data_IF_618701504601
#
_entry.id   IF_618701504601
#
_cell.length_a   1.000
_cell.length_b   1.000
_cell.length_c   1.000
_cell.angle_alpha   90.00
_cell.angle_beta   90.00
_cell.angle_gamma   90.00
#
_symmetry.space_group_name_H-M   'P 1'
#
loop_
_entity.id
_entity.type
_entity.pdbx_description
1 polymer ?
#
# COMPACT_ATOMS: atom_id res chain seq x y z
N UNK A 1 18.44 -3.24 12.52
CA UNK A 1 17.70 -2.53 12.72
C UNK A 1 17.33 -1.32 11.82
N UNK A 2 16.38 -1.38 10.94
CA UNK A 2 16.38 -0.04 9.68
C UNK A 2 15.66 1.34 10.62
N UNK A 3 16.42 1.83 10.45
CA UNK A 3 15.33 3.49 11.19
C UNK A 3 14.90 3.84 9.57
N UNK A 4 14.07 4.97 9.85
CA UNK A 4 13.52 5.59 8.95
C UNK A 4 14.57 6.75 9.17
N UNK A 5 14.97 7.79 7.78
CA UNK A 5 16.22 8.72 8.11
C UNK A 5 15.56 9.93 9.55
N UNK A 6 14.23 9.96 9.55
CA UNK A 6 13.77 10.97 10.28
C UNK A 6 13.59 10.04 11.45
N UNK A 7 13.95 9.10 12.29
CA UNK A 7 13.44 8.52 13.66
C UNK A 7 14.98 7.58 13.91
N UNK A 8 16.10 8.20 13.57
CA UNK A 8 17.57 8.44 13.76
C UNK A 8 17.92 8.45 15.06
N UNK A 9 17.99 7.53 16.36
CA UNK A 9 18.09 8.05 18.08
C UNK A 9 19.69 8.93 17.58
N UNK A 10 19.15 10.22 18.58
CA UNK A 10 20.33 11.24 19.02
C UNK A 10 21.84 10.62 19.29
N UNK A 11 23.42 10.09 18.38
CA UNK A 11 24.23 9.30 19.04
C UNK A 11 24.15 8.51 17.63
N UNK A 12 23.58 7.59 17.23
CA UNK A 12 23.76 6.98 16.44
C UNK A 12 24.13 7.23 14.87
N UNK A 13 25.05 6.32 14.58
CA UNK A 13 24.99 6.61 12.97
C UNK A 13 24.00 6.00 11.55
N UNK A 14 23.75 6.85 11.35
CA UNK A 14 22.69 6.76 9.88
C UNK A 14 23.37 4.90 9.58
N UNK A 15 22.66 3.96 10.15
CA UNK A 15 22.73 2.80 10.30
C UNK A 15 23.44 2.15 8.28
N UNK A 16 24.78 1.68 8.06
CA UNK A 16 25.01 1.10 7.20
C UNK A 16 24.02 0.60 5.90
N UNK A 17 23.41 1.42 5.68
CA UNK A 17 22.26 1.38 4.16
C UNK A 17 23.43 0.22 2.90
N UNK A 18 23.03 -1.18 3.38
CA UNK A 18 23.57 -2.01 2.64
C UNK A 18 22.34 -1.47 0.97
N UNK A 19 22.68 -1.23 0.09
CA UNK A 19 22.50 -1.09 -1.24
C UNK A 19 22.94 -2.18 -2.05
N UNK A 20 22.34 -3.25 -2.38
CA UNK A 20 22.85 -3.94 -3.44
C UNK A 20 22.86 -3.36 -4.92
N UNK A 21 23.54 -3.73 -5.74
CA UNK A 21 23.58 -3.19 -7.27
C UNK A 21 22.34 -4.64 -7.58
N UNK A 22 21.47 -3.93 -8.52
CA UNK A 22 20.38 -4.57 -9.23
C UNK A 22 21.16 -5.60 -10.48
N UNK A 23 22.71 -5.60 -10.63
CA UNK A 23 23.44 -6.23 -11.74
C UNK A 23 22.39 -5.91 -12.94
N UNK A 24 21.89 -4.74 -13.19
CA UNK A 24 20.97 -4.72 -14.57
C UNK A 24 21.73 -3.71 -15.60
N UNK A 25 21.60 -4.25 -17.09
CA UNK A 25 21.92 -3.07 -17.56
C UNK A 25 21.45 -1.78 -17.86
N UNK A 26 20.05 -1.45 -17.21
CA UNK A 26 19.51 -0.29 -17.10
C UNK A 26 19.82 0.64 -15.08
N UNK A 27 20.45 0.00 -14.50
CA UNK A 27 20.66 0.59 -13.49
C UNK A 27 20.49 1.76 -12.84
N UNK A 28 21.41 2.73 -13.85
CA UNK A 28 20.85 4.03 -13.52
C UNK A 28 19.64 4.51 -14.04
N UNK A 29 18.57 3.61 -14.46
CA UNK A 29 17.13 4.32 -14.56
C UNK A 29 16.11 3.36 -13.49
N UNK A 30 16.77 2.31 -13.04
CA UNK A 30 16.02 1.80 -11.90
C UNK A 30 16.49 2.42 -10.84
N UNK A 31 18.02 3.41 -9.91
CA UNK A 31 18.40 3.92 -9.11
C UNK A 31 18.04 5.28 -9.16
N UNK A 32 17.60 5.70 -10.07
CA UNK A 32 16.54 7.20 -10.32
C UNK A 32 14.99 6.44 -10.64
N UNK A 33 14.33 5.87 -10.31
CA UNK A 33 12.85 5.32 -10.38
C UNK A 33 12.50 5.40 -8.86
N UNK A 34 11.01 5.91 -8.91
CA UNK A 34 10.66 5.54 -7.46
C UNK A 34 10.23 4.20 -6.66
N UNK A 35 10.00 4.11 -5.90
CA UNK A 35 10.40 3.11 -4.97
C UNK A 35 11.42 2.22 -4.91
N UNK A 36 12.35 2.96 -5.10
CA UNK A 36 13.73 2.07 -4.84
C UNK A 36 14.16 1.39 -6.12
N UNK A 37 13.50 1.77 -7.61
CA UNK A 37 13.73 1.33 -8.60
C UNK A 37 12.53 0.57 -9.09
N UNK A 38 11.28 0.57 -8.19
CA UNK A 38 10.08 -1.15 -8.35
C UNK A 38 9.32 -0.19 -9.78
N UNK A 39 9.39 1.27 -9.87
CA UNK A 39 8.54 1.64 -10.58
C UNK A 39 9.29 1.54 -11.98
N UNK A 40 10.34 1.30 -11.78
CA UNK A 40 10.91 0.94 -13.51
C UNK A 40 11.02 -0.31 -13.90
N UNK A 41 10.99 -1.22 -12.78
CA UNK A 41 11.20 -2.78 -13.14
C UNK A 41 9.79 -3.11 -13.51
N UNK A 42 9.23 -2.74 -13.00
CA UNK A 42 7.23 -3.23 -12.77
C UNK A 42 6.40 -2.87 -14.31
N UNK A 43 6.85 -1.35 -14.89
CA UNK A 43 6.77 -0.54 -16.34
C UNK A 43 7.66 -1.73 -17.02
N UNK A 44 8.91 -1.82 -16.93
CA UNK A 44 9.45 -2.74 -17.72
C UNK A 44 9.07 -3.75 -18.35
N UNK A 45 8.85 -4.99 -16.97
CA UNK A 45 8.44 -6.21 -17.06
C UNK A 45 7.38 -6.17 -17.71
N UNK A 46 6.25 -5.49 -17.84
CA UNK A 46 4.61 -5.03 -18.35
C UNK A 46 5.39 -4.67 -19.91
N UNK A 47 5.93 -4.08 -20.37
CA UNK A 47 6.05 -3.80 -21.50
C UNK A 47 6.95 -5.05 -22.31
N UNK A 48 7.66 -5.76 -21.34
CA UNK A 48 8.45 -7.08 -22.29
C UNK A 48 7.66 -8.11 -22.43
N UNK A 49 6.59 -8.38 -21.86
CA UNK A 49 5.48 -9.14 -21.31
C UNK A 49 4.75 -8.71 -22.50
N UNK A 50 4.22 -7.69 -23.09
CA UNK A 50 3.05 -7.43 -24.18
C UNK A 50 3.97 -7.65 -25.54
N UNK A 51 5.08 -6.96 -25.64
CA UNK A 51 6.15 -6.94 -26.61
C UNK A 51 6.32 -8.56 -26.96
N UNK A 52 6.64 -9.25 -26.01
CA UNK A 52 6.46 -10.89 -26.37
C UNK A 52 5.47 -11.51 -26.92
N UNK A 53 4.67 -11.33 -26.05
CA UNK A 53 3.44 -12.22 -26.23
C UNK A 53 3.72 -13.04 -25.15
N UNK A 54 3.99 -12.85 -23.82
CA UNK A 54 4.20 -14.05 -22.76
C UNK A 54 3.84 -13.44 -21.52
N UNK A 55 3.42 -14.33 -20.44
CA UNK A 55 2.59 -13.70 -19.46
C UNK A 55 3.84 -14.07 -18.49
N UNK A 56 4.60 -12.96 -17.41
CA UNK A 56 5.27 -13.01 -16.04
C UNK A 56 5.57 -14.64 -15.91
N UNK A 57 6.46 -15.00 -15.42
CA UNK A 57 6.91 -16.05 -14.38
C UNK A 57 5.84 -16.24 -13.35
N UNK A 58 5.69 -14.42 -12.55
CA UNK A 58 4.50 -13.89 -11.49
C UNK A 58 3.55 -13.35 -12.22
N UNK A 59 2.35 -13.94 -13.01
CA UNK A 59 1.53 -13.16 -13.69
C UNK A 59 0.75 -12.38 -12.57
N UNK A 60 0.35 -11.12 -13.10
CA UNK A 60 -0.52 -9.98 -12.29
C UNK A 60 -1.60 -10.41 -13.05
N UNK A 61 -1.98 -11.14 -12.68
CA UNK A 61 -4.16 -11.41 -13.35
C UNK A 61 -4.66 -10.42 -12.14
N UNK A 62 -6.04 -10.20 -12.50
CA UNK A 62 -6.76 -9.48 -11.82
C UNK A 62 -7.08 -10.35 -10.36
N UNK A 63 -6.98 -11.19 -10.44
CA UNK A 63 -7.31 -11.79 -9.02
C UNK A 63 -6.37 -12.05 -8.31
N UNK A 64 -5.49 -12.02 -8.63
CA UNK A 64 -3.97 -11.74 -7.85
C UNK A 64 -3.71 -10.36 -7.29
N UNK A 65 -4.24 -9.31 -8.19
CA UNK A 65 -4.22 -8.35 -7.88
C UNK A 65 -5.41 -7.55 -6.70
N UNK A 66 -6.61 -7.99 -6.73
CA UNK A 66 -7.35 -8.14 -6.14
C UNK A 66 -7.18 -8.66 -4.54
N UNK A 67 -6.77 -10.09 -4.43
CA UNK A 67 -6.23 -10.87 -3.46
C UNK A 67 -5.35 -9.70 -2.53
N UNK A 68 -3.99 -9.55 -3.30
CA UNK A 68 -2.89 -8.67 -2.63
C UNK A 68 -3.67 -7.20 -2.10
N UNK A 69 -5.18 -6.47 -2.73
CA UNK A 69 -5.15 -5.67 -2.54
C UNK A 69 -6.12 -5.25 -1.56
N UNK A 70 -6.56 -6.72 -1.08
CA UNK A 70 -8.00 -7.31 -0.15
C UNK A 70 -6.93 -7.21 1.60
N UNK A 71 -5.69 -7.36 1.48
CA UNK A 71 -4.80 -7.55 2.35
C UNK A 71 -4.30 -6.11 3.51
N UNK A 72 -4.53 -5.01 2.91
CA UNK A 72 -4.97 -3.74 3.47
C UNK A 72 -5.98 -3.50 3.91
N UNK A 73 -7.24 -4.07 2.83
CA UNK A 73 -8.54 -3.63 3.63
C UNK A 73 -8.52 -4.61 4.47
N UNK A 74 -8.41 -6.23 4.93
CA UNK A 74 -8.85 -6.69 6.08
C UNK A 74 -7.41 -5.94 6.79
N UNK A 75 -6.59 -5.66 6.79
CA UNK A 75 -5.74 -5.35 7.83
C UNK A 75 -6.19 -4.06 8.56
N UNK A 76 -6.94 -3.27 8.01
CA UNK A 76 -8.21 -2.18 8.53
C UNK A 76 -9.24 -2.41 9.30
N UNK A 77 -10.13 -3.70 8.95
CA UNK A 77 -10.91 -4.69 9.77
C UNK A 77 -10.41 -5.06 10.73
N UNK A 78 -9.11 -5.79 10.68
CA UNK A 78 -8.60 -6.43 12.09
C UNK A 78 -8.74 -5.41 13.03
N UNK A 79 -7.30 -4.00 12.71
CA UNK A 79 -7.29 -2.58 13.45
C UNK A 79 -8.96 -2.69 14.14
N UNK A 80 -9.82 -2.25 13.55
CA UNK A 80 -11.26 -2.28 13.96
C UNK A 80 -11.54 -3.37 15.48
N UNK A 81 -11.13 -4.50 14.81
CA UNK A 81 -12.16 -5.83 15.52
C UNK A 81 -10.54 -5.93 16.72
N UNK A 82 -9.89 -5.16 17.45
CA UNK A 82 -8.63 -5.79 18.32
C UNK A 82 -8.18 -6.56 18.23
N UNK A 83 -7.28 -6.84 16.64
CA UNK A 83 -6.19 -7.75 16.29
C UNK A 83 -7.06 -9.07 15.65
N UNK A 84 -8.35 -9.15 15.53
CA UNK A 84 -8.98 -10.13 15.06
C UNK A 84 -7.87 -10.82 13.83
N UNK A 85 -7.87 -11.65 13.41
CA UNK A 85 -7.34 -12.58 12.14
C UNK A 85 -8.19 -12.86 11.35
N UNK A 86 -8.11 -12.63 10.16
CA UNK A 86 -8.70 -12.91 8.84
C UNK A 86 -8.02 -13.32 8.17
N UNK A 87 -8.37 -14.55 6.86
CA UNK A 87 -7.92 -15.27 6.04
C UNK A 87 -8.02 -14.64 4.71
N UNK A 88 -6.83 -14.45 4.11
CA UNK A 88 -6.56 -13.73 2.90
C UNK A 88 -7.09 -14.15 2.01
N UNK A 89 -8.67 -14.06 0.73
CA UNK A 89 -9.39 -14.42 0.20
C UNK A 89 -8.44 -15.37 -1.01
N UNK A 90 -8.81 -15.96 -1.72
CA UNK A 90 -7.72 -16.26 -2.75
C UNK A 90 -9.18 -16.17 -3.93
N UNK A 91 -9.48 -14.76 -4.95
CA UNK A 91 -10.40 -14.65 -5.72
C UNK A 91 -10.00 -15.24 -6.88
N UNK A 92 -9.24 -16.72 -7.05
CA UNK A 92 -9.34 -17.16 -8.35
C UNK A 92 -10.48 -18.66 -7.81
N UNK A 93 -10.61 -18.23 -6.75
CA UNK A 93 -11.91 -19.43 -6.29
C UNK A 93 -13.49 -18.31 -6.39
N UNK A 94 -14.30 -19.01 -6.68
CA UNK A 94 -15.50 -18.38 -7.34
C UNK A 94 -16.23 -18.18 -5.65
N UNK A 95 -15.92 -19.14 -4.79
CA UNK A 95 -17.08 -18.79 -3.40
C UNK A 95 -16.00 -17.44 -2.47
N UNK A 96 -15.20 -17.32 -2.32
CA UNK A 96 -14.10 -16.22 -2.34
C UNK A 96 -14.53 -14.68 -2.55
N UNK A 97 -15.36 -14.88 -4.41
CA UNK A 97 -15.84 -13.93 -5.22
C UNK A 97 -17.16 -13.74 -4.37
N UNK A 98 -17.77 -14.46 -4.44
CA UNK A 98 -19.38 -14.34 -3.72
C UNK A 98 -19.45 -14.18 -2.41
N UNK A 99 -18.75 -14.33 -1.63
CA UNK A 99 -18.34 -13.55 -0.23
C UNK A 99 -18.38 -12.19 -0.05
N UNK A 100 -17.43 -11.51 -1.03
CA UNK A 100 -17.15 -10.53 -1.29
C UNK A 100 -17.83 -9.45 -2.24
N UNK A 101 -19.04 -10.12 -3.28
CA UNK A 101 -19.34 -9.61 -4.14
C UNK A 101 -20.25 -8.24 -3.52
N UNK A 102 -20.94 -8.09 -2.60
CA UNK A 102 -21.84 -7.45 -1.97
C UNK A 102 -21.44 -6.56 -0.82
N UNK A 103 -20.19 -6.95 -0.25
CA UNK A 103 -18.93 -5.85 0.58
C UNK A 103 -18.70 -4.36 -0.44
N UNK A 104 -19.57 -3.69 0.60
CA UNK A 104 -19.51 -2.14 0.09
C UNK A 104 -18.91 -1.26 1.63
N UNK A 105 -18.47 -2.15 2.42
CA UNK A 105 -17.47 -1.28 3.72
C UNK A 105 -16.66 -0.29 3.48
N UNK A 106 -16.73 1.57 3.56
CA UNK A 106 -15.66 1.62 3.61
C UNK A 106 -15.76 2.87 4.51
N UNK A 107 -14.30 3.40 4.65
CA UNK A 107 -13.96 4.44 5.94
C UNK A 107 -14.32 5.46 5.09
N UNK A 108 -13.78 6.04 3.61
CA UNK A 108 -14.16 6.92 2.86
C UNK A 108 -15.58 7.70 2.81
N UNK A 109 -16.14 8.71 2.73
CA UNK A 109 -17.09 9.32 1.90
C UNK A 109 -17.29 9.19 0.34
N UNK A 110 -18.51 8.89 0.19
CA UNK A 110 -18.83 8.78 -1.28
C UNK A 110 -18.84 10.31 -1.77
N UNK A 111 -18.54 9.83 -3.31
CA UNK A 111 -18.76 10.69 -4.51
C UNK A 111 -19.76 11.57 -4.19
N UNK A 112 -21.08 11.23 -3.65
CA UNK A 112 -22.30 11.62 -3.72
C UNK A 112 -22.31 12.32 -2.42
N UNK A 113 -21.81 12.56 -1.44
CA UNK A 113 -21.55 13.02 0.02
C UNK A 113 -22.09 12.17 0.74
N UNK A 114 -22.23 11.19 0.83
CA UNK A 114 -22.77 10.13 1.79
C UNK A 114 -21.84 9.80 2.90
N UNK A 115 -22.01 9.37 3.39
CA UNK A 115 -21.11 9.52 5.05
C UNK A 115 -20.88 8.15 4.77
N UNK A 116 -18.96 7.85 5.48
CA UNK A 116 -18.68 6.57 5.95
C UNK A 116 -19.99 5.45 6.12
N UNK A 117 -19.57 4.19 5.75
CA UNK A 117 -20.15 3.25 6.82
C UNK A 117 -19.34 2.42 7.40
N UNK A 118 -18.19 2.30 7.66
CA UNK A 118 -17.05 2.26 8.89
C UNK A 118 -16.61 3.31 9.32
N UNK A 119 -16.05 3.28 10.87
CA UNK A 119 -14.98 4.38 11.34
C UNK A 119 -13.84 3.88 10.44
N UNK A 120 -12.65 5.05 10.06
CA UNK A 120 -11.71 4.86 9.36
C UNK A 120 -10.33 4.57 10.36
N UNK A 121 -10.52 4.37 11.78
CA UNK A 121 -9.56 4.39 12.93
C UNK A 121 -10.41 3.40 14.17
N UNK A 122 -9.41 3.40 14.93
CA UNK A 122 -9.98 3.11 16.02
C UNK A 122 -10.17 3.63 17.45
N UNK A 123 -10.05 4.90 16.92
CA UNK A 123 -10.67 6.18 17.77
C UNK A 123 -11.52 6.61 17.37
N UNK A 124 -12.53 6.33 17.14
CA UNK A 124 -13.96 6.65 16.65
C UNK A 124 -14.16 8.28 16.97
N UNK A 125 -14.17 8.65 18.19
CA UNK A 125 -13.89 10.15 18.58
C UNK A 125 -12.91 10.82 18.74
N UNK A 126 -12.03 10.84 17.82
CA UNK A 126 -10.73 11.74 17.80
C UNK A 126 -11.08 12.84 17.20
N UNK A 127 -11.06 14.17 17.68
CA UNK A 127 -11.45 15.21 17.12
C UNK A 127 -9.52 15.80 16.86
N UNK A 128 -9.28 16.38 16.27
CA UNK A 128 -7.71 16.94 15.92
C UNK A 128 -7.86 18.40 16.76
N UNK A 129 -6.90 18.54 17.04
CA UNK A 129 -6.88 20.39 18.44
C UNK A 129 -6.88 21.26 17.24
N UNK A 130 -6.98 22.18 17.32
CA UNK A 130 -6.72 23.48 16.47
C UNK A 130 -5.05 23.92 15.93
N UNK A 131 -4.71 23.34 17.05
CA UNK A 131 -2.89 23.28 16.92
C UNK A 131 -2.88 22.51 16.28
N UNK A 132 -3.08 20.72 15.81
CA UNK A 132 -2.77 20.15 14.85
C UNK A 132 -3.58 20.28 13.58
N UNK A 133 -4.58 20.87 13.71
CA UNK A 133 -5.15 21.15 12.33
C UNK A 133 -4.19 22.43 11.71
N UNK A 134 -3.46 23.51 12.50
CA UNK A 134 -2.59 23.98 12.31
C UNK A 134 -1.51 24.25 11.47
N UNK A 135 -0.95 23.08 12.43
CA UNK A 135 0.57 22.56 12.05
C UNK A 135 0.13 21.46 10.48
N UNK A 136 -1.18 20.65 10.29
CA UNK A 136 -0.89 20.33 9.02
C UNK A 136 -1.07 21.14 7.87
N UNK A 137 -2.10 22.07 7.99
CA UNK A 137 -2.06 22.90 6.83
C UNK A 137 -0.63 23.98 7.04
N UNK A 138 0.01 24.34 7.65
CA UNK A 138 1.37 24.65 7.57
C UNK A 138 2.37 23.91 6.89
N UNK A 139 2.03 22.17 6.66
CA UNK A 139 2.52 21.35 5.94
C UNK A 139 2.53 21.52 4.75
N UNK A 140 1.15 21.38 4.24
CA UNK A 140 0.28 21.73 2.99
C UNK A 140 0.81 23.03 2.14
N UNK A 141 1.13 23.86 3.10
CA UNK A 141 1.64 25.26 2.23
C UNK A 141 2.87 24.98 2.09
N UNK A 142 3.86 24.17 2.35
CA UNK A 142 5.44 24.17 2.27
C UNK A 142 5.48 23.48 1.31
#
# INVERSE_FOLDING_TARGET
LRYAHWEIPAGMEEANLYEPSWNDKDEDLINNAGHGGGDYIVARMFLECIKEGKQPEHPYDIHSAVTMSSVAILAHRSMLENGKSYDIPDFKMEECRKEYENDRLTPFYYSDGRKPNMPCCSVTDYKPTDEQIKRYMEILES
#
